data_IF_995301280299
#
_entry.id   IF_995301280299
#
_cell.length_a   1.000
_cell.length_b   1.000
_cell.length_c   1.000
_cell.angle_alpha   90.00
_cell.angle_beta   90.00
_cell.angle_gamma   90.00
#
_symmetry.space_group_name_H-M   'P 1'
#
loop_
_entity.id
_entity.type
_entity.pdbx_description
1 polymer ?
#
# COMPACT_ATOMS: atom_id res chain seq x y z
N UNK A 1 -1.91 -1.77 -6.63
CA UNK A 1 -1.87 -3.54 -7.09
C UNK A 1 -3.09 -4.48 -7.48
N UNK A 2 -2.81 -5.01 -8.42
CA UNK A 2 -3.54 -5.69 -8.31
C UNK A 2 -3.90 -7.32 -7.42
N UNK A 3 -5.02 -7.53 -7.53
CA UNK A 3 -5.30 -8.86 -6.70
C UNK A 3 -4.00 -10.05 -7.04
N UNK A 4 -3.68 -10.64 -6.61
CA UNK A 4 -2.28 -11.89 -7.28
C UNK A 4 -1.50 -11.29 -7.79
N UNK A 5 -0.95 -9.90 -8.03
CA UNK A 5 -0.19 -9.06 -8.51
C UNK A 5 1.53 -9.55 -7.44
N UNK A 6 2.52 -9.97 -8.40
CA UNK A 6 3.93 -10.28 -8.21
C UNK A 6 4.50 -9.73 -9.09
N UNK A 7 5.80 -9.11 -8.55
CA UNK A 7 6.94 -8.71 -9.12
C UNK A 7 8.00 -8.74 -8.28
N UNK A 8 9.44 -9.07 -9.21
CA UNK A 8 10.42 -9.20 -8.47
C UNK A 8 11.40 -8.77 -9.74
N UNK A 9 12.36 -8.31 -9.26
CA UNK A 9 13.83 -7.93 -10.05
C UNK A 9 14.73 -8.55 -9.95
N UNK A 10 15.42 -8.48 -11.46
CA UNK A 10 16.20 -9.13 -11.92
C UNK A 10 17.22 -10.26 -10.81
N UNK A 11 17.51 -9.45 -9.74
CA UNK A 11 18.34 -10.14 -8.82
C UNK A 11 16.99 -11.50 -7.64
N UNK A 12 16.07 -11.82 -8.18
CA UNK A 12 15.23 -12.40 -7.63
C UNK A 12 14.17 -11.88 -6.56
N UNK A 13 14.78 -10.99 -6.01
CA UNK A 13 14.47 -10.23 -4.85
C UNK A 13 13.08 -9.32 -5.16
N UNK A 14 11.81 -9.40 -4.09
CA UNK A 14 10.70 -8.62 -4.96
C UNK A 14 10.54 -7.27 -4.59
N UNK A 15 9.97 -6.34 -5.35
CA UNK A 15 9.35 -4.79 -5.08
C UNK A 15 8.33 -4.75 -4.48
N UNK A 16 8.51 -4.07 -3.68
CA UNK A 16 7.87 -3.85 -2.50
C UNK A 16 6.37 -2.96 -3.53
N UNK A 17 4.96 -3.37 -3.86
CA UNK A 17 4.08 -2.76 -4.46
C UNK A 17 3.25 -2.00 -4.05
N UNK A 18 2.78 -0.71 -4.20
CA UNK A 18 1.55 -0.15 -3.49
C UNK A 18 0.39 -0.72 -3.60
N UNK A 19 -0.12 -1.06 -2.21
CA UNK A 19 -1.24 -2.13 -1.75
C UNK A 19 -2.88 -2.03 -2.74
N UNK A 20 -3.22 -0.71 -3.17
CA UNK A 20 -4.21 -0.83 -4.03
C UNK A 20 -4.40 -0.94 -5.00
N UNK A 21 -5.31 -0.98 -5.73
CA UNK A 21 -5.33 -0.75 -7.46
C UNK A 21 -5.57 0.70 -8.31
N UNK A 22 -6.08 1.51 -7.38
CA UNK A 22 -6.47 2.87 -7.43
C UNK A 22 -5.83 3.60 -6.36
N UNK A 23 -4.98 4.94 -6.29
CA UNK A 23 -4.39 5.42 -5.26
C UNK A 23 -4.99 6.75 -4.77
N UNK A 24 -5.96 6.72 -4.37
CA UNK A 24 -6.97 8.07 -4.16
C UNK A 24 -6.93 8.35 -2.38
N UNK A 25 -5.55 9.78 -2.09
CA UNK A 25 -5.20 10.03 -1.06
C UNK A 25 -6.08 10.97 -0.94
N UNK A 26 -6.94 10.82 0.51
CA UNK A 26 -7.88 11.74 1.43
C UNK A 26 -6.92 12.27 2.53
N UNK A 27 -5.93 11.98 3.11
CA UNK A 27 -5.05 12.67 3.96
C UNK A 27 -3.88 12.34 3.83
N UNK A 28 -2.91 13.24 3.61
CA UNK A 28 -1.37 13.46 3.46
C UNK A 28 -0.63 13.12 5.03
N UNK A 29 0.57 12.99 4.19
CA UNK A 29 1.38 13.08 6.14
C UNK A 29 1.49 14.67 6.65
N UNK A 30 2.12 14.39 7.65
CA UNK A 30 1.81 15.93 8.17
C UNK A 30 0.54 16.57 8.77
N UNK A 31 -0.48 15.83 7.92
CA UNK A 31 -1.81 16.33 7.66
C UNK A 31 -2.24 16.64 9.52
N UNK A 32 -3.62 17.72 9.33
CA UNK A 32 -4.17 17.70 10.42
C UNK A 32 -4.26 17.09 11.44
N UNK A 33 -4.20 17.23 12.72
CA UNK A 33 -5.12 15.98 13.52
C UNK A 33 -4.55 15.37 13.76
N UNK A 34 -5.12 13.81 12.92
CA UNK A 34 -3.80 12.33 13.33
C UNK A 34 -2.79 12.03 12.68
N UNK A 35 -2.44 12.78 11.42
CA UNK A 35 -0.91 12.70 10.45
C UNK A 35 0.19 13.88 11.15
N UNK A 36 -0.79 15.02 12.09
CA UNK A 36 0.14 15.91 12.61
C UNK A 36 1.75 15.53 13.29
N UNK A 37 2.31 15.17 12.11
CA UNK A 37 3.90 14.80 12.86
C UNK A 37 4.08 13.60 12.13
N UNK A 38 3.51 13.04 11.64
CA UNK A 38 3.71 11.61 11.39
C UNK A 38 4.06 11.61 9.78
N UNK A 39 4.47 10.52 9.22
CA UNK A 39 4.79 9.97 7.41
C UNK A 39 3.27 8.92 7.13
N UNK A 40 2.16 9.25 8.08
CA UNK A 40 1.24 8.42 7.56
C UNK A 40 0.41 9.19 6.63
N UNK A 41 -0.68 8.26 5.92
CA UNK A 41 -0.83 8.73 4.46
C UNK A 41 -2.53 7.79 4.86
N UNK A 42 -3.67 8.53 4.61
CA UNK A 42 -5.14 7.99 4.47
C UNK A 42 -5.59 7.46 3.30
N UNK A 43 -6.10 6.20 2.62
CA UNK A 43 -6.54 6.47 1.36
C UNK A 43 -7.53 5.71 1.45
N UNK A 44 -8.68 6.51 0.87
CA UNK A 44 -9.79 6.24 0.07
C UNK A 44 -9.86 4.85 -1.04
N UNK A 45 -10.90 3.54 -0.55
CA UNK A 45 -11.06 3.08 -1.95
C UNK A 45 -11.93 3.68 -3.15
N UNK A 46 -11.33 3.06 -4.26
CA UNK A 46 -11.46 3.55 -5.68
C UNK A 46 -11.96 2.63 -6.33
N UNK A 47 -12.26 3.02 -7.73
CA UNK A 47 -12.42 1.87 -9.09
C UNK A 47 -12.55 2.71 -10.25
N UNK A 48 -12.44 2.31 -11.20
CA UNK A 48 -12.93 2.99 -12.12
C UNK A 48 -14.62 3.60 -12.46
N UNK A 49 -15.45 3.76 -11.21
CA UNK A 49 -16.81 4.48 -11.36
C UNK A 49 -16.56 5.50 -9.91
N UNK A 50 -15.40 5.64 -9.69
CA UNK A 50 -15.23 6.38 -8.48
C UNK A 50 -15.18 5.82 -7.46
N UNK A 51 -15.83 5.54 -6.40
CA UNK A 51 -15.43 5.98 -4.54
C UNK A 51 -15.67 4.34 -4.54
N UNK A 52 -15.50 3.63 -3.81
CA UNK A 52 -15.54 1.96 -3.25
C UNK A 52 -15.78 1.65 -1.82
N UNK A 53 -16.25 1.63 -1.32
CA UNK A 53 -16.20 1.24 0.21
C UNK A 53 -15.70 -0.21 0.04
N UNK A 54 -15.17 -0.34 1.80
CA UNK A 54 -14.61 -2.04 1.80
C UNK A 54 -13.49 -2.24 0.65
N UNK A 55 -12.84 -0.99 0.03
CA UNK A 55 -11.83 -1.52 -0.98
C UNK A 55 -11.14 -2.65 -0.69
N UNK A 56 -10.91 -3.32 -0.99
CA UNK A 56 -9.58 -4.37 -1.09
C UNK A 56 -8.29 -4.10 -1.31
N UNK A 57 -7.04 -4.26 -0.10
CA UNK A 57 -5.79 -4.05 -0.27
C UNK A 57 -4.92 -5.58 -0.31
N UNK A 58 -3.89 -5.46 -0.80
CA UNK A 58 -3.24 -6.69 -0.76
C UNK A 58 -1.64 -6.53 -0.26
N UNK A 59 -1.11 -7.91 0.18
CA UNK A 59 -0.07 -7.81 0.78
C UNK A 59 1.31 -7.26 -0.17
N UNK A 60 2.01 -6.02 0.27
CA UNK A 60 2.90 -5.42 -0.95
C UNK A 60 4.03 -6.34 -1.85
N UNK A 61 4.52 -6.82 -0.73
CA UNK A 61 5.58 -8.27 -1.01
C UNK A 61 5.01 -9.45 0.08
N UNK A 62 6.11 -10.40 -0.09
CA UNK A 62 5.32 -11.22 0.68
C UNK A 62 6.12 -11.02 2.09
N UNK A 63 5.37 -11.30 3.21
CA UNK A 63 5.34 -10.72 4.57
C UNK A 63 4.50 -11.50 5.28
N UNK A 64 4.84 -11.30 6.71
CA UNK A 64 4.13 -11.98 7.96
C UNK A 64 3.58 -10.80 8.50
N UNK A 65 1.91 -11.30 9.47
CA UNK A 65 2.02 -10.58 10.42
C UNK A 65 2.38 -10.88 12.05
N UNK A 66 2.66 -9.74 12.19
CA UNK A 66 3.27 -9.34 13.41
C UNK A 66 2.61 -8.89 14.68
N UNK A 67 1.70 -7.94 14.51
CA UNK A 67 0.70 -7.66 15.86
C UNK A 67 -0.65 -7.10 14.75
N UNK A 68 -1.66 -7.44 15.89
CA UNK A 68 -2.99 -6.63 15.56
C UNK A 68 -3.48 -6.09 17.13
N UNK A 69 -3.85 -4.75 16.88
CA UNK A 69 -4.67 -4.21 18.29
C UNK A 69 -5.92 -5.14 18.74
N UNK A 70 -6.77 -5.80 17.63
CA UNK A 70 -8.41 -5.91 17.70
C UNK A 70 -9.13 -4.95 16.57
N UNK A 71 -10.28 -5.40 17.41
CA UNK A 71 -11.41 -4.08 17.25
C UNK A 71 -11.41 -2.62 18.13
N UNK A 72 -10.71 -3.05 18.78
CA UNK A 72 -11.30 -1.95 19.82
C UNK A 72 -10.79 -0.55 19.64
N UNK A 73 -9.39 -0.43 19.14
CA UNK A 73 -8.87 0.91 18.57
C UNK A 73 -8.23 1.62 17.45
N UNK A 74 -9.43 1.05 16.46
CA UNK A 74 -8.75 1.73 15.00
C UNK A 74 -8.24 0.25 14.14
N UNK A 75 -8.46 -0.51 15.10
CA UNK A 75 -7.89 -2.26 13.91
C UNK A 75 -6.85 -1.92 13.39
N UNK A 76 -6.00 -1.75 13.74
CA UNK A 76 -4.08 -1.81 13.61
C UNK A 76 -3.25 -2.40 13.63
N UNK A 77 -3.46 -3.00 12.33
CA UNK A 77 -2.63 -4.06 11.83
C UNK A 77 -0.84 -3.92 11.36
N UNK A 78 -0.14 -4.76 12.18
CA UNK A 78 1.38 -5.07 11.88
C UNK A 78 1.58 -5.62 10.85
N UNK A 79 2.48 -5.39 9.72
CA UNK A 79 2.97 -6.63 9.26
C UNK A 79 4.24 -6.27 8.89
N UNK A 80 5.22 -7.42 8.40
CA UNK A 80 6.78 -7.16 8.45
C UNK A 80 6.95 -7.72 6.96
N UNK A 81 7.99 -7.71 6.11
CA UNK A 81 8.84 -8.24 5.02
C UNK A 81 9.43 -9.53 5.94
N UNK A 82 8.91 -10.19 4.96
CA UNK A 82 9.89 -11.80 5.24
C UNK A 82 11.03 -11.63 4.91
N UNK A 83 11.45 -11.43 3.49
CA UNK A 83 12.92 -11.29 2.85
C UNK A 83 12.92 -9.57 2.77
N UNK A 84 14.48 -8.92 2.47
CA UNK A 84 14.29 -7.96 1.84
C UNK A 84 14.11 -7.72 0.61
N UNK A 85 13.31 -6.41 0.36
CA UNK A 85 12.50 -6.01 -0.94
C UNK A 85 13.15 -4.59 -2.04
N UNK A 86 12.44 -4.27 -2.78
CA UNK A 86 13.17 -3.27 -3.21
C UNK A 86 12.43 -2.35 -3.33
N UNK A 87 12.90 -0.90 -2.59
CA UNK A 87 11.84 -0.34 -2.00
C UNK A 87 11.82 0.86 -3.14
N UNK A 88 11.03 2.28 -2.98
CA UNK A 88 11.06 3.36 -4.17
C UNK A 88 11.96 4.29 -4.32
N UNK A 89 12.61 4.19 -3.02
CA UNK A 89 13.68 5.16 -2.67
C UNK A 89 15.10 4.46 -3.44
N UNK A 90 15.00 3.25 -4.41
CA UNK A 90 16.49 2.30 -4.74
C UNK A 90 16.72 1.53 -3.41
N UNK A 91 16.75 1.44 -2.37
CA UNK A 91 17.32 0.99 -1.59
C UNK A 91 16.76 -0.95 -1.48
N UNK A 92 17.70 -1.54 -0.82
CA UNK A 92 16.92 -3.09 -1.05
C UNK A 92 17.36 -3.41 0.26
N UNK A 93 16.04 -3.45 1.46
CA UNK A 93 16.02 -3.81 3.04
C UNK A 93 14.75 -4.52 2.84
N UNK A 94 14.62 -4.77 5.08
CA UNK A 94 13.38 -4.80 5.37
C UNK A 94 12.65 -3.85 5.47
N UNK A 95 11.23 -3.78 5.61
CA UNK A 95 10.24 -3.22 5.51
C UNK A 95 9.33 -3.52 6.39
N UNK A 96 8.51 -2.99 7.46
CA UNK A 96 7.31 -3.12 8.17
C UNK A 96 6.47 -1.95 7.83
N UNK A 97 5.14 -2.41 7.73
CA UNK A 97 4.24 -1.28 7.63
C UNK A 97 2.49 -1.69 8.65
N UNK A 98 1.74 -0.68 8.81
CA UNK A 98 0.37 -0.57 9.79
C UNK A 98 -0.83 0.02 8.75
N UNK A 99 -1.52 -1.15 8.56
CA UNK A 99 -3.14 -0.45 8.21
C UNK A 99 -4.20 -0.88 9.24
N UNK A 100 -4.75 0.18 9.53
CA UNK A 100 -5.58 0.65 10.23
C UNK A 100 -6.81 1.00 9.59
N UNK A 101 -8.31 0.62 10.03
CA UNK A 101 -9.30 0.75 10.44
C UNK A 101 -10.07 -0.06 9.78
N UNK A 102 -9.65 -1.45 9.36
CA UNK A 102 -10.39 -2.49 8.45
C UNK A 102 -11.92 -2.76 10.05
N UNK A 103 -12.78 -3.15 9.30
CA UNK A 103 -13.85 -3.17 10.43
C UNK A 103 -13.77 -5.16 10.47
N UNK A 104 -13.18 -5.81 9.99
CA UNK A 104 -12.42 -7.00 10.41
C UNK A 104 -11.53 -7.04 10.62
N UNK A 105 -11.44 -8.48 11.59
CA UNK A 105 -10.13 -8.73 12.10
C UNK A 105 -9.08 -9.42 11.03
N UNK A 106 -7.58 -9.67 11.11
CA UNK A 106 -6.80 -10.16 10.54
C UNK A 106 -7.16 -11.64 9.81
N UNK A 107 -6.95 -11.62 8.44
CA UNK A 107 -7.32 -12.59 7.57
C UNK A 107 -6.22 -13.85 7.93
N UNK A 108 -5.17 -13.42 8.63
CA UNK A 108 -4.74 -14.69 9.29
C UNK A 108 -4.21 -14.44 10.96
N UNK A 109 -3.13 -15.29 11.36
CA UNK A 109 -2.27 -15.21 12.78
C UNK A 109 -1.32 -14.67 12.46
N UNK A 110 -0.70 -13.98 13.90
CA UNK A 110 0.90 -13.58 14.00
C UNK A 110 1.59 -14.86 13.65
N UNK A 111 2.67 -14.48 12.49
CA UNK A 111 3.65 -15.48 12.32
C UNK A 111 3.09 -16.41 11.10
N UNK A 112 2.05 -16.07 10.99
CA UNK A 112 1.67 -16.52 9.25
C UNK A 112 2.77 -15.65 8.20
N UNK A 113 3.10 -16.43 7.08
CA UNK A 113 3.59 -16.11 5.96
C UNK A 113 2.13 -16.05 5.19
N UNK A 114 2.19 -14.54 4.77
CA UNK A 114 1.97 -14.28 2.90
C UNK A 114 2.53 -13.69 2.44
N UNK A 115 1.97 -14.46 1.03
CA UNK A 115 3.15 -14.08 -0.41
C UNK A 115 2.38 -12.47 -0.71
N UNK A 116 3.43 -12.13 -1.66
CA UNK A 116 2.83 -11.12 -2.40
C UNK A 116 1.42 -11.29 -3.00
N UNK A 117 0.38 -10.20 -3.32
CA UNK A 117 -0.66 -9.95 -3.83
C UNK A 117 -1.96 -10.63 -3.17
N UNK A 118 -1.56 -11.21 -2.15
CA UNK A 118 -2.69 -12.37 -0.82
C UNK A 118 -3.16 -11.55 -0.73
N UNK A 119 -5.05 -10.99 -0.60
CA UNK A 119 -5.54 -10.29 0.03
C UNK A 119 -5.42 -10.51 1.48
N UNK A 120 -5.18 -9.18 2.24
CA UNK A 120 -4.71 -8.86 3.29
C UNK A 120 -5.67 -8.05 4.52
N UNK A 121 -6.63 -7.47 3.68
CA UNK A 121 -7.84 -6.42 4.34
C UNK A 121 -8.39 -5.62 3.78
N UNK A 122 -9.34 -4.81 4.00
CA UNK A 122 -10.28 -4.29 3.52
C UNK A 122 -10.23 -2.24 4.11
N UNK A 123 -10.72 -1.71 3.47
CA UNK A 123 -10.60 0.33 3.71
C UNK A 123 -11.94 -0.04 5.28
N UNK A 124 -11.78 0.85 5.39
CA UNK A 124 -12.94 0.49 7.07
C UNK A 124 -13.20 1.37 7.68
N UNK A 125 -14.02 1.48 8.85
CA UNK A 125 -14.72 2.56 9.27
C UNK A 125 -14.43 2.05 11.17
N UNK A 126 -13.52 1.21 11.45
CA UNK A 126 -13.17 0.65 12.57
C UNK A 126 -12.48 1.82 13.29
N UNK A 127 -12.94 2.15 14.54
CA UNK A 127 -12.45 3.55 15.29
C UNK A 127 -12.97 4.59 15.33
N UNK A 128 -12.22 5.88 15.53
CA UNK A 128 -12.60 7.53 15.47
C UNK A 128 -12.01 8.24 14.49
N UNK A 129 -13.35 7.39 13.05
CA UNK A 129 -13.12 7.96 11.79
C UNK A 129 -14.14 9.08 10.94
N UNK A 130 -14.10 9.38 10.06
CA UNK A 130 -15.29 10.15 9.21
C UNK A 130 -15.63 10.03 8.71
N UNK A 131 -14.98 8.97 7.85
CA UNK A 131 -15.43 7.71 6.58
C UNK A 131 -15.03 6.43 6.27
N UNK A 132 -15.02 6.04 5.12
CA UNK A 132 -13.89 4.70 5.20
C UNK A 132 -13.27 5.14 4.31
N UNK A 133 -11.89 4.14 4.76
CA UNK A 133 -10.27 4.48 4.41
C UNK A 133 -9.46 3.66 5.29
N UNK A 134 -8.49 3.50 4.31
CA UNK A 134 -6.90 2.71 5.42
C UNK A 134 -6.52 3.71 5.90
N UNK A 135 -5.53 3.87 7.10
CA UNK A 135 -4.40 4.31 7.00
C UNK A 135 -3.34 3.73 7.15
N UNK A 136 -2.38 4.10 6.71
CA UNK A 136 -0.96 3.55 6.19
C UNK A 136 -0.24 4.03 6.60
N UNK A 137 0.83 3.58 7.09
CA UNK A 137 2.32 4.23 8.06
C UNK A 137 3.39 2.64 7.33
N UNK A 138 4.45 2.95 7.09
CA UNK A 138 5.62 2.09 6.50
C UNK A 138 6.83 2.58 7.68
N UNK A 139 7.51 1.77 7.97
CA UNK A 139 8.93 1.94 8.43
C UNK A 139 9.99 1.11 7.97
N UNK A 140 10.90 1.55 7.66
CA UNK A 140 12.05 0.57 7.27
C UNK A 140 12.91 -0.12 8.37
N UNK A 141 13.15 -1.65 7.95
CA UNK A 141 13.98 -2.56 8.14
C UNK A 141 12.35 -3.40 9.53
N UNK A 142 13.10 -4.41 10.15
CA UNK A 142 11.85 -5.32 11.15
C UNK A 142 10.97 -4.06 12.35
N UNK A 143 10.14 -4.24 12.43
CA UNK A 143 9.23 -3.85 13.54
C UNK A 143 10.00 -3.91 15.19
N UNK A 144 10.21 -2.29 15.48
CA UNK A 144 10.92 -2.01 16.11
C UNK A 144 9.88 -1.19 17.48
N UNK A 145 8.78 -1.27 17.61
CA UNK A 145 8.12 -0.25 18.12
C UNK A 145 7.54 0.78 17.55
N UNK A 146 7.20 1.79 17.99
CA UNK A 146 6.54 3.40 17.84
C UNK A 146 7.05 3.51 18.69
N UNK A 147 6.53 5.45 18.50
CA UNK A 147 7.18 6.07 19.22
C UNK A 147 5.98 7.30 19.12
N UNK A 148 5.87 8.22 19.79
CA UNK A 148 4.89 9.51 19.59
C UNK A 148 5.99 10.39 19.66
N UNK A 149 5.10 11.23 18.30
CA UNK A 149 5.49 12.32 17.84
C UNK A 149 4.44 13.91 17.93
N UNK A 150 5.64 14.98 18.27
CA UNK A 150 4.57 16.17 18.18
C UNK A 150 4.05 16.44 16.46
N UNK A 151 2.73 17.86 16.90
CA UNK A 151 2.07 18.64 18.54
C UNK A 151 1.22 17.41 19.03
N UNK A 152 1.03 16.50 18.15
CA UNK A 152 -0.78 15.84 18.90
C UNK A 152 -0.21 14.47 19.27
N UNK A 153 1.14 14.35 19.42
CA UNK A 153 1.37 13.06 20.30
C UNK A 153 0.69 11.56 20.11
N UNK A 154 0.63 11.79 18.71
CA UNK A 154 0.55 10.92 17.31
C UNK A 154 1.30 9.89 17.33
N UNK A 155 1.08 8.51 16.92
CA UNK A 155 1.99 7.47 17.33
C UNK A 155 2.50 7.37 15.39
N UNK A 156 3.69 6.73 15.50
CA UNK A 156 3.89 6.03 14.07
C UNK A 156 5.05 5.25 15.21
N UNK A 157 5.90 4.40 13.84
CA UNK A 157 6.97 3.94 13.60
C UNK A 157 7.80 4.35 13.79
N UNK A 158 8.74 4.02 15.11
CA UNK A 158 10.47 3.95 14.79
C UNK A 158 10.63 3.73 13.43
N UNK A 159 11.96 4.86 12.61
CA UNK A 159 12.39 4.86 11.77
C UNK A 159 11.50 4.62 10.21
N UNK A 160 10.42 5.52 10.68
CA UNK A 160 9.14 5.70 9.13
C UNK A 160 9.71 6.34 8.37
N UNK A 161 9.02 5.84 7.33
CA UNK A 161 9.30 6.66 6.13
C UNK A 161 8.10 6.95 5.47
N UNK A 162 8.85 8.03 4.41
CA UNK A 162 7.58 8.01 3.62
C UNK A 162 7.25 6.92 2.61
N UNK A 163 5.97 6.34 2.48
CA UNK A 163 5.16 5.37 1.75
C UNK A 163 5.30 5.45 0.30
N UNK A 164 5.45 6.39 -0.56
CA UNK A 164 5.80 7.43 -1.69
C UNK A 164 7.54 6.31 -1.74
N UNK A 165 8.63 6.46 -1.02
CA UNK A 165 9.52 5.84 -1.07
C UNK A 165 9.70 4.60 -0.62
N UNK A 166 8.72 3.89 0.08
CA UNK A 166 8.52 2.63 0.14
C UNK A 166 7.89 1.97 -1.01
N UNK A 167 6.82 2.08 -1.46
CA UNK A 167 6.08 1.52 -2.47
C UNK A 167 6.21 1.79 -4.04
N UNK A 168 6.28 0.96 -5.20
CA UNK A 168 6.52 1.45 -6.29
C UNK A 168 4.30 1.55 -6.58
N UNK A 169 4.26 2.01 -7.97
CA UNK A 169 3.09 2.05 -8.03
C UNK A 169 2.95 1.57 -9.62
N UNK A 170 3.29 0.04 -9.82
CA UNK A 170 3.67 -0.18 -11.32
C UNK A 170 2.03 -0.35 -11.99
N UNK A 171 1.22 -1.02 -11.34
CA UNK A 171 0.00 -1.53 -11.63
C UNK A 171 -1.30 -0.64 -11.11
N UNK A 172 -0.95 0.13 -10.41
CA UNK A 172 -1.83 1.43 -9.43
C UNK A 172 -2.11 2.68 -10.58
N UNK A 173 -3.61 3.05 -10.87
CA UNK A 173 -3.95 3.82 -11.24
C UNK A 173 -3.66 4.98 -9.94
N UNK A 174 -3.35 6.11 -10.49
CA UNK A 174 -3.09 7.51 -9.70
C UNK A 174 -3.84 8.32 -9.73
N UNK A 175 -5.04 8.54 -8.63
CA UNK A 175 -6.28 9.38 -9.20
C UNK A 175 -6.12 10.68 -8.17
N UNK A 176 -5.34 10.45 -7.18
CA UNK A 176 -5.10 11.46 -6.03
C UNK A 176 -3.80 11.33 -5.09
N UNK A 177 -2.95 11.81 -5.34
CA UNK A 177 -1.12 11.40 -4.99
C UNK A 177 -0.74 12.30 -4.60
N UNK A 178 -1.02 13.85 -4.32
CA UNK A 178 -0.47 15.04 -3.84
C UNK A 178 0.68 15.44 -3.98
N UNK A 179 1.04 15.05 -5.37
CA UNK A 179 2.09 16.06 -6.10
C UNK A 179 3.35 14.88 -5.28
N UNK A 180 3.44 13.90 -4.81
CA UNK A 180 4.29 13.47 -4.50
C UNK A 180 5.04 12.65 -5.21
N UNK A 181 6.39 12.23 -5.33
CA UNK A 181 7.36 11.40 -6.64
C UNK A 181 6.63 9.67 -6.57
N UNK A 182 5.70 9.74 -6.71
CA UNK A 182 5.65 8.17 -6.82
C UNK A 182 6.29 7.87 -8.05
N UNK A 183 6.86 6.11 -7.90
CA UNK A 183 7.82 5.68 -8.50
C UNK A 183 6.68 4.50 -9.48
N UNK A 184 7.08 4.24 -10.21
CA UNK A 184 7.13 2.65 -11.38
C UNK A 184 8.86 1.80 -11.17
N UNK A 185 8.60 0.82 -10.95
CA UNK A 185 9.92 -0.36 -11.25
C UNK A 185 9.88 -0.49 -12.08
N UNK A 186 10.96 -0.21 -12.96
CA UNK A 186 11.57 -0.55 -14.82
C UNK A 186 12.64 -1.12 -14.71
N UNK A 187 13.51 -1.65 -13.32
CA UNK A 187 14.94 -2.23 -13.18
C UNK A 187 14.69 -3.67 -13.25
N UNK A 188 14.76 -4.22 -14.46
CA UNK A 188 15.20 -5.37 -14.85
C UNK A 188 13.79 -6.52 -14.49
N UNK A 189 12.54 -6.22 -14.96
CA UNK A 189 11.38 -7.24 -14.56
C UNK A 189 11.50 -8.46 -15.33
N UNK A 190 11.16 -9.90 -14.21
CA UNK A 190 10.89 -10.97 -14.64
C UNK A 190 9.81 -10.82 -14.62
N UNK A 191 8.74 -10.85 -15.00
CA UNK A 191 6.90 -11.41 -15.13
C UNK A 191 7.06 -12.84 -14.61
N UNK A 192 6.46 -12.89 -13.10
CA UNK A 192 6.13 -14.51 -12.77
C UNK A 192 4.43 -15.12 -13.40
N UNK A 193 4.67 -15.58 -14.21
CA UNK A 193 3.11 -15.87 -14.69
C UNK A 193 2.14 -16.27 -13.38
N UNK A 194 0.91 -15.72 -13.42
CA UNK A 194 -0.26 -15.82 -12.80
C UNK A 194 -1.09 -17.19 -13.03
N UNK A 195 -0.86 -18.02 -11.88
CA UNK A 195 -1.33 -19.22 -12.40
C UNK A 195 -3.10 -18.74 -12.25
N UNK A 196 -3.75 -19.37 -13.93
CA UNK A 196 -4.88 -19.32 -14.09
C UNK A 196 -5.68 -18.58 -14.28
N UNK A 197 -5.30 -16.99 -14.26
CA UNK A 197 -6.43 -15.81 -14.43
C UNK A 197 -5.92 -15.46 -16.15
N UNK A 198 -7.10 -15.74 -17.09
CA UNK A 198 -7.20 -15.45 -17.94
C UNK A 198 -7.93 -14.04 -18.64
N UNK A 199 -7.06 -13.27 -17.47
CA UNK A 199 -7.85 -11.41 -17.70
C UNK A 199 -6.87 -10.76 -18.77
N UNK A 200 -7.85 -10.69 -20.06
CA UNK A 200 -7.66 -9.51 -20.85
C UNK A 200 -7.27 -8.62 -20.94
N UNK A 201 -6.00 -8.15 -20.39
CA UNK A 201 -5.47 -6.98 -20.81
C UNK A 201 -5.85 -5.91 -21.25
N UNK A 202 -7.39 -5.39 -21.38
CA UNK A 202 -7.54 -4.45 -22.20
C UNK A 202 -6.58 -2.91 -21.94
N UNK A 203 -5.16 -2.99 -22.34
CA UNK A 203 -5.08 -1.71 -22.73
C UNK A 203 -5.45 -1.33 -23.37
N UNK A 204 -6.18 0.27 -23.07
CA UNK A 204 -6.32 0.81 -23.51
C UNK A 204 -5.40 1.89 -24.29
N UNK A 205 -5.20 1.56 -25.63
CA UNK A 205 -4.08 2.60 -26.20
C UNK A 205 -4.39 3.83 -25.76
N UNK A 206 -3.37 4.83 -24.80
CA UNK A 206 -3.25 6.03 -25.39
C UNK A 206 -2.65 6.88 -26.75
N UNK A 207 -2.54 5.81 -27.60
CA UNK A 207 -2.07 5.84 -28.95
C UNK A 207 -3.54 6.46 -29.35
N UNK A 208 -4.68 5.88 -29.29
CA UNK A 208 -5.98 6.35 -29.69
C UNK A 208 -6.26 7.34 -29.56
N UNK A 209 -6.11 7.72 -28.27
CA UNK A 209 -6.68 8.87 -27.90
C UNK A 209 -5.67 10.40 -28.13
N UNK A 210 -4.08 10.34 -28.51
CA UNK A 210 -3.50 11.19 -29.12
C UNK A 210 -3.76 11.20 -30.53
N UNK A 211 -4.11 10.46 -31.36
CA UNK A 211 -4.70 10.49 -32.86
C UNK A 211 -6.10 11.19 -32.79
N UNK A 212 -6.85 10.84 -31.61
CA UNK A 212 -8.68 11.90 -32.19
C UNK A 212 -8.17 13.14 -31.38
N UNK A 213 -7.25 13.51 -30.78
CA UNK A 213 -6.61 15.33 -31.23
C UNK A 213 -5.81 15.94 -31.69
N UNK A 214 -6.05 15.10 -33.01
CA UNK A 214 -4.61 15.64 -33.86
C UNK A 214 -5.72 15.98 -35.30
N UNK A 215 -6.64 15.09 -35.08
CA UNK A 215 -8.02 15.45 -36.65
C UNK A 215 -7.17 14.55 -37.70
N UNK A 216 -6.54 13.41 -37.73
CA UNK A 216 -5.97 12.21 -38.71
C UNK A 216 -7.08 11.37 -38.66
#
# INVERSE_FOLDING_TARGET
MLAGEKLKATDGKEVMLFPLEYLYMTQDEGGNYSHAGTLSIDLAGWGANGRVYRCPYYAPCTCKLVSSTGDIANNMIIWESVDKVHLADGSLDYVCWQFGHDNSPPYTLPGTVVQQGTLIGRTGTAGNVTGDHVHFNVARGHYAGGERVPPNNNWQFKNSMHVYNACYVNDTVIVQGYNHNWKTFDGGITPTPTPGGSYKRNRFPWVLYARKLRGD
#
